data_IF_320421041973
#
_entry.id   IF_320421041973
#
_cell.length_a   1.000
_cell.length_b   1.000
_cell.length_c   1.000
_cell.angle_alpha   90.00
_cell.angle_beta   90.00
_cell.angle_gamma   90.00
#
_symmetry.space_group_name_H-M   'P 1'
#
loop_
_entity.id
_entity.type
_entity.pdbx_description
1 polymer ?
#
# COMPACT_ATOMS: atom_id res chain seq x y z
N UNK A 1 -8.32 22.88 38.90
CA UNK A 1 -9.35 21.53 39.26
C UNK A 1 -8.45 20.71 39.84
N UNK A 2 -8.29 20.39 40.84
CA UNK A 2 -7.50 19.06 41.53
C UNK A 2 -8.69 17.99 41.53
N UNK A 3 -8.54 16.74 40.65
CA UNK A 3 -8.80 15.65 40.21
C UNK A 3 -8.30 14.97 41.76
N UNK A 4 -8.86 14.74 42.73
CA UNK A 4 -8.91 13.85 43.71
C UNK A 4 -8.68 12.13 43.23
N UNK A 5 -7.03 11.84 43.89
CA UNK A 5 -7.11 10.59 43.50
C UNK A 5 -7.54 9.42 43.97
N UNK A 6 -8.81 9.57 44.71
CA UNK A 6 -9.99 8.70 44.85
C UNK A 6 -11.06 8.52 43.80
N UNK A 7 -11.60 10.30 43.10
CA UNK A 7 -12.53 10.05 42.03
C UNK A 7 -11.59 9.63 40.46
N UNK A 8 -10.49 9.85 40.77
CA UNK A 8 -9.45 9.36 39.42
C UNK A 8 -9.47 7.69 39.31
N UNK A 9 -9.31 7.20 40.79
CA UNK A 9 -9.37 5.62 40.69
C UNK A 9 -10.74 5.17 40.17
N UNK A 10 -11.46 5.59 41.03
CA UNK A 10 -13.19 5.73 40.41
C UNK A 10 -13.69 5.54 39.70
N UNK A 11 -13.07 6.78 38.87
CA UNK A 11 -12.92 6.79 37.41
C UNK A 11 -12.46 5.74 36.56
N UNK A 12 -11.20 5.38 36.72
CA UNK A 12 -10.44 4.34 36.26
C UNK A 12 -11.22 3.19 36.05
N UNK A 13 -11.81 2.65 37.73
CA UNK A 13 -12.65 1.28 37.78
C UNK A 13 -13.76 1.15 36.94
N UNK A 14 -14.25 2.20 37.03
CA UNK A 14 -15.87 2.52 36.10
C UNK A 14 -15.54 2.05 34.32
N UNK A 15 -14.47 2.99 34.20
CA UNK A 15 -14.89 2.99 32.91
C UNK A 15 -13.78 1.67 32.10
N UNK A 16 -12.96 1.00 32.99
CA UNK A 16 -12.02 -0.04 32.91
C UNK A 16 -13.48 -1.43 33.11
N UNK A 17 -14.52 -1.39 34.06
CA UNK A 17 -16.02 -2.28 34.10
C UNK A 17 -16.67 -1.78 32.92
N UNK A 18 -16.93 -1.04 32.36
CA UNK A 18 -17.64 -1.10 31.30
C UNK A 18 -16.92 -1.63 29.93
N UNK A 19 -15.63 -1.46 29.78
CA UNK A 19 -15.18 -1.90 28.26
C UNK A 19 -15.09 -3.48 28.93
N UNK A 20 -15.00 -4.26 29.49
CA UNK A 20 -14.48 -5.69 30.74
C UNK A 20 -16.10 -6.15 30.78
N UNK A 21 -17.40 -5.69 30.59
CA UNK A 21 -18.98 -5.88 30.81
C UNK A 21 -18.54 -5.83 29.25
N UNK A 22 -18.71 -5.41 27.74
CA UNK A 22 -19.16 -4.91 26.34
C UNK A 22 -18.24 -6.44 26.03
N UNK A 23 -17.17 -6.61 26.43
CA UNK A 23 -16.22 -7.63 26.00
C UNK A 23 -17.00 -8.90 26.57
N UNK A 24 -17.50 -9.31 27.97
CA UNK A 24 -18.24 -10.39 28.46
C UNK A 24 -18.97 -10.27 27.46
N UNK A 25 -20.54 -9.59 27.49
CA UNK A 25 -21.58 -9.96 26.57
C UNK A 25 -21.23 -10.09 25.24
N UNK A 26 -20.28 -9.49 24.29
CA UNK A 26 -19.94 -10.10 23.05
C UNK A 26 -19.55 -11.64 23.48
N UNK A 27 -18.55 -11.65 24.02
CA UNK A 27 -18.02 -13.40 24.10
C UNK A 27 -19.22 -14.30 24.03
N UNK A 28 -20.16 -14.09 25.10
CA UNK A 28 -21.10 -15.01 25.69
C UNK A 28 -22.21 -15.03 24.70
N UNK A 29 -22.61 -14.03 23.70
CA UNK A 29 -23.51 -13.79 22.69
C UNK A 29 -23.02 -14.82 21.28
N UNK A 30 -21.65 -14.31 21.01
CA UNK A 30 -21.24 -14.47 19.71
C UNK A 30 -19.53 -15.44 19.92
N UNK A 31 -19.27 -15.93 21.33
CA UNK A 31 -18.13 -16.71 21.56
C UNK A 31 -16.75 -15.61 21.18
N UNK A 32 -16.11 -16.22 21.68
CA UNK A 32 -14.35 -15.62 22.16
C UNK A 32 -13.98 -15.08 20.55
N UNK A 33 -13.43 -13.89 20.22
CA UNK A 33 -12.90 -13.50 18.62
C UNK A 33 -11.55 -14.49 18.47
N UNK A 34 -11.27 -15.02 16.95
CA UNK A 34 -10.73 -15.78 16.58
C UNK A 34 -9.66 -14.85 15.15
N UNK A 35 -8.53 -14.33 15.87
CA UNK A 35 -7.76 -13.43 15.07
C UNK A 35 -7.40 -13.99 13.49
N UNK A 36 -7.32 -15.66 13.21
CA UNK A 36 -7.32 -16.16 12.34
C UNK A 36 -7.84 -16.78 11.34
N UNK A 37 -9.40 -15.83 11.63
CA UNK A 37 -10.65 -16.44 11.09
C UNK A 37 -10.62 -15.39 9.28
N UNK A 38 -10.12 -14.54 9.05
CA UNK A 38 -9.95 -13.73 7.89
C UNK A 38 -8.37 -14.39 7.06
N UNK A 39 -7.55 -15.03 8.06
CA UNK A 39 -6.57 -15.74 7.55
C UNK A 39 -6.94 -16.51 5.80
N UNK A 40 -8.15 -16.55 5.89
CA UNK A 40 -8.51 -17.50 4.30
C UNK A 40 -9.58 -17.03 4.45
N UNK A 41 -10.24 -16.44 3.20
CA UNK A 41 -11.70 -16.28 2.80
C UNK A 41 -12.97 -17.42 2.99
N UNK A 42 -14.13 -17.28 3.31
CA UNK A 42 -15.01 -18.12 2.90
C UNK A 42 -15.20 -17.63 1.10
N UNK A 43 -15.70 -19.04 0.87
CA UNK A 43 -15.97 -18.93 -0.90
C UNK A 43 -17.59 -18.03 -0.73
N UNK A 44 -17.90 -17.42 -2.06
CA UNK A 44 -19.40 -16.99 -1.62
C UNK A 44 -20.31 -17.86 -1.93
N UNK A 45 -21.97 -17.62 -1.68
CA UNK A 45 -22.66 -18.43 -2.09
C UNK A 45 -22.73 -18.72 -3.84
N UNK A 46 -23.19 -19.46 -4.50
CA UNK A 46 -23.81 -19.18 -6.14
C UNK A 46 -24.87 -17.98 -6.20
N UNK A 47 -23.89 -17.23 -7.47
CA UNK A 47 -24.91 -15.59 -7.38
C UNK A 47 -24.57 -14.36 -7.09
N UNK A 48 -23.64 -14.68 -5.82
CA UNK A 48 -23.15 -13.36 -4.98
C UNK A 48 -21.52 -13.49 -5.58
N UNK A 49 -21.07 -11.98 -5.72
CA UNK A 49 -19.42 -12.06 -6.04
C UNK A 49 -18.65 -11.16 -5.18
N UNK A 50 -17.68 -10.71 -4.53
CA UNK A 50 -17.16 -9.86 -4.35
C UNK A 50 -16.77 -9.07 -5.02
N UNK A 51 -16.05 -9.41 -6.04
CA UNK A 51 -15.80 -8.30 -7.25
C UNK A 51 -16.93 -7.68 -8.29
N UNK A 52 -18.03 -8.50 -8.41
CA UNK A 52 -18.61 -7.59 -9.29
C UNK A 52 -19.39 -7.46 -8.22
N UNK A 53 -19.97 -7.14 -7.15
CA UNK A 53 -21.18 -6.78 -6.73
C UNK A 53 -20.68 -5.80 -5.24
N UNK A 54 -19.55 -6.33 -4.74
CA UNK A 54 -19.15 -5.30 -3.88
C UNK A 54 -17.62 -4.31 -3.82
N UNK A 55 -16.72 -4.87 -4.62
CA UNK A 55 -15.86 -4.26 -4.88
C UNK A 55 -16.28 -2.90 -5.23
N UNK A 56 -17.56 -2.63 -6.77
CA UNK A 56 -17.56 -1.57 -7.32
C UNK A 56 -17.95 -0.42 -6.49
N UNK A 57 -18.88 -1.00 -5.31
CA UNK A 57 -19.42 -0.25 -4.25
C UNK A 57 -18.22 0.77 -3.23
N UNK A 58 -17.18 -0.27 -3.06
CA UNK A 58 -16.37 0.25 -2.20
C UNK A 58 -14.96 1.32 -3.30
N UNK A 59 -15.07 0.95 -3.95
CA UNK A 59 -14.14 1.66 -5.29
C UNK A 59 -15.02 3.10 -5.13
N UNK A 60 -16.24 3.47 -5.95
CA UNK A 60 -17.33 4.51 -5.65
C UNK A 60 -17.04 5.10 -4.20
N UNK A 61 -17.52 4.43 -3.45
CA UNK A 61 -18.16 5.16 -2.13
C UNK A 61 -16.56 5.25 -0.76
N UNK A 62 -15.46 4.79 -0.77
CA UNK A 62 -14.82 4.23 0.31
C UNK A 62 -13.61 4.56 -0.26
N UNK A 63 -12.83 4.35 -1.28
CA UNK A 63 -11.41 4.36 -1.87
C UNK A 63 -10.97 5.60 -1.94
N UNK A 64 -11.53 6.04 -2.47
CA UNK A 64 -11.14 7.76 -2.65
C UNK A 64 -10.59 8.46 -1.05
N UNK A 65 -11.31 7.89 -0.15
CA UNK A 65 -10.72 8.57 1.67
C UNK A 65 -9.63 7.13 2.18
N UNK A 66 -9.73 5.93 1.54
CA UNK A 66 -9.28 4.95 2.16
C UNK A 66 -7.88 4.09 1.18
N UNK A 67 -7.64 4.87 0.06
CA UNK A 67 -6.41 4.18 -0.79
C UNK A 67 -5.06 4.92 -0.41
N UNK A 68 -4.69 5.68 0.53
CA UNK A 68 -3.51 6.15 1.07
C UNK A 68 -2.89 5.77 2.15
N UNK A 69 -2.04 5.79 2.09
CA UNK A 69 -1.37 5.08 4.01
C UNK A 69 -1.75 5.57 4.98
N UNK A 70 -2.15 6.76 4.95
CA UNK A 70 -2.78 7.56 6.07
C UNK A 70 -3.82 7.37 5.93
N UNK A 71 -5.02 6.89 4.95
CA UNK A 71 -6.01 6.99 5.19
C UNK A 71 -6.61 6.35 6.75
N UNK A 72 -8.07 7.21 6.83
CA UNK A 72 -8.53 7.05 8.23
C UNK A 72 -8.04 6.01 8.82
N UNK A 73 -7.38 6.02 10.38
CA UNK A 73 -7.58 4.62 10.89
C UNK A 73 -6.59 3.80 10.16
N UNK A 74 -5.55 4.16 9.20
CA UNK A 74 -5.03 3.70 8.36
C UNK A 74 -5.76 2.35 7.96
N UNK A 75 -7.58 1.92 7.84
CA UNK A 75 -8.03 1.30 6.74
C UNK A 75 -8.26 1.56 5.30
N UNK A 76 -7.94 0.28 4.76
CA UNK A 76 -7.66 -0.10 3.52
C UNK A 76 -9.03 -0.34 2.97
N UNK A 77 -9.45 0.03 1.78
CA UNK A 77 -10.90 -0.61 0.88
C UNK A 77 -10.20 -0.94 -0.47
N UNK A 78 -9.04 -0.74 -0.59
CA UNK A 78 -8.47 -0.94 -1.95
C UNK A 78 -8.43 -2.40 -2.32
N UNK A 79 -8.63 -3.20 -1.52
CA UNK A 79 -8.34 -4.55 -1.38
C UNK A 79 -9.37 -5.34 -0.25
N UNK A 80 -9.63 -6.87 -0.46
CA UNK A 80 -10.28 -7.28 0.05
C UNK A 80 -9.71 -7.78 1.46
N UNK A 81 -8.17 -7.68 1.70
CA UNK A 81 -7.09 -7.90 2.59
C UNK A 81 -7.12 -6.75 3.21
N UNK A 82 -6.85 -5.65 2.49
CA UNK A 82 -7.41 -4.35 3.41
C UNK A 82 -8.46 -4.35 4.43
N UNK A 83 -9.46 -4.68 4.25
CA UNK A 83 -10.49 -4.93 5.06
C UNK A 83 -10.50 -5.68 5.91
N UNK A 84 -9.57 -6.87 5.72
CA UNK A 84 -9.75 -7.79 6.51
C UNK A 84 -8.05 -7.67 7.35
N UNK A 85 -7.30 -6.97 7.45
CA UNK A 85 -6.68 -5.91 8.33
C UNK A 85 -6.91 -4.95 8.69
N UNK A 86 -8.08 -4.13 8.98
CA UNK A 86 -8.44 -3.86 9.48
C UNK A 86 -7.65 -2.16 10.35
N UNK A 87 -7.80 -1.82 11.21
CA UNK A 87 -8.09 -0.27 11.53
C UNK A 87 -6.38 -0.65 12.35
N UNK A 88 -5.61 1.12 12.52
CA UNK A 88 -5.05 1.04 13.36
C UNK A 88 -4.92 2.24 14.36
N UNK A 89 -4.51 2.76 15.39
CA UNK A 89 -4.66 4.35 15.77
C UNK A 89 -2.94 4.91 15.81
N UNK A 90 -1.92 3.92 15.23
CA UNK A 90 -0.95 4.69 14.96
C UNK A 90 -0.60 5.70 14.01
N UNK A 91 -0.22 6.65 13.87
CA UNK A 91 0.01 7.95 13.02
C UNK A 91 0.58 7.57 11.99
N UNK A 92 1.04 7.64 10.77
CA UNK A 92 2.31 7.19 9.63
C UNK A 92 3.20 8.22 9.48
N UNK A 93 2.29 9.53 9.25
CA UNK A 93 2.94 10.80 9.60
C UNK A 93 2.91 11.35 10.95
N UNK A 94 3.90 11.01 11.76
CA UNK A 94 4.06 11.75 12.98
C UNK A 94 5.53 12.65 12.73
N UNK A 95 5.43 14.19 13.14
CA UNK A 95 6.96 14.85 12.79
C UNK A 95 7.65 14.75 14.04
N UNK A 96 6.74 14.16 15.19
CA UNK A 96 7.91 14.19 16.56
C UNK A 96 8.46 12.93 16.56
N UNK A 97 8.39 11.94 15.64
CA UNK A 97 8.90 10.86 15.61
C UNK A 97 10.73 10.86 15.01
N UNK A 98 11.17 10.00 15.85
CA UNK A 98 12.45 10.29 16.45
C UNK A 98 13.89 8.92 15.80
N UNK A 99 12.73 8.17 15.60
CA UNK A 99 13.39 6.75 15.18
C UNK A 99 12.24 6.36 13.71
N UNK A 100 12.82 5.46 12.66
CA UNK A 100 11.30 5.13 12.03
C UNK A 100 10.68 4.28 12.83
N UNK A 101 9.11 4.23 11.88
CA UNK A 101 7.90 3.91 11.81
C UNK A 101 8.11 2.52 11.30
N UNK A 102 7.83 1.10 12.28
CA UNK A 102 7.38 -0.15 11.71
C UNK A 102 6.09 0.55 10.00
N UNK A 103 6.67 -0.67 9.02
CA UNK A 103 6.26 -0.83 8.04
C UNK A 103 4.93 -1.72 8.17
N UNK A 104 3.86 -1.37 7.51
CA UNK A 104 2.66 -1.42 7.69
C UNK A 104 1.64 -1.46 6.04
N UNK A 105 2.76 -1.83 5.01
CA UNK A 105 2.30 -1.75 3.46
C UNK A 105 1.41 -3.23 3.18
N UNK A 106 0.52 -3.55 2.85
CA UNK A 106 -0.53 -4.12 2.34
C UNK A 106 0.57 -5.49 1.26
N UNK A 107 0.24 -6.50 1.74
CA UNK A 107 0.86 -7.74 1.47
C UNK A 107 2.24 -7.80 1.43
N UNK A 108 3.26 -6.74 1.76
CA UNK A 108 4.54 -6.91 1.71
C UNK A 108 4.98 -6.75 3.06
N UNK A 109 4.11 -6.14 4.46
CA UNK A 109 5.02 -6.41 5.67
C UNK A 109 4.00 -7.37 6.09
N UNK A 110 2.99 -7.90 5.81
CA UNK A 110 2.33 -9.22 6.48
C UNK A 110 1.15 -9.55 5.56
N UNK A 111 0.84 -10.60 5.52
CA UNK A 111 0.63 -11.63 4.46
C UNK A 111 -1.23 -11.84 4.94
N UNK A 112 -1.13 -12.23 6.09
CA UNK A 112 -2.48 -12.48 6.94
C UNK A 112 -3.59 -11.48 8.11
N UNK A 113 -4.59 -11.83 8.20
CA UNK A 113 -4.91 -11.05 9.24
C UNK A 113 -4.37 -11.24 10.81
N UNK A 114 -4.29 -12.16 10.68
CA UNK A 114 -3.50 -12.90 12.31
C UNK A 114 -2.41 -11.67 12.29
N UNK A 115 -1.36 -12.19 11.46
CA UNK A 115 -0.21 -11.97 11.23
C UNK A 115 -0.78 -9.80 11.38
N UNK A 116 -1.29 -9.47 11.19
CA UNK A 116 -1.77 -7.94 11.42
C UNK A 116 -2.42 -7.32 12.18
N UNK A 117 -2.97 -8.34 13.50
CA UNK A 117 -3.29 -8.24 14.68
C UNK A 117 -2.71 -8.25 15.71
N UNK A 118 -1.25 -9.05 15.26
CA UNK A 118 0.06 -9.30 15.88
C UNK A 118 0.95 -7.81 15.58
N UNK A 119 0.60 -6.80 14.78
CA UNK A 119 1.05 -6.24 14.48
C UNK A 119 0.13 -4.50 15.08
N UNK A 120 -0.42 -5.12 15.93
CA UNK A 120 -1.48 -3.90 17.12
C UNK A 120 -2.45 -3.65 16.03
N UNK A 121 -2.88 -4.19 14.63
CA UNK A 121 -4.78 -3.47 13.97
C UNK A 121 -5.21 -4.54 14.81
N UNK A 122 -6.67 -3.75 14.41
CA UNK A 122 -7.86 -4.14 15.10
C UNK A 122 -8.87 -4.75 13.96
N UNK A 123 -9.80 -5.89 14.51
CA UNK A 123 -11.02 -6.05 13.00
C UNK A 123 -11.75 -4.94 12.94
N UNK A 124 -12.43 -5.09 11.69
CA UNK A 124 -13.94 -4.31 11.34
C UNK A 124 -14.82 -5.07 10.63
N UNK A 125 -14.04 -5.98 10.53
CA UNK A 125 -15.33 -7.57 10.21
C UNK A 125 -15.51 -8.78 11.57
N UNK A 126 -16.32 -9.17 11.55
CA UNK A 126 -16.36 -9.79 12.69
C UNK A 126 -15.46 -11.13 12.57
N UNK A 127 -14.73 -10.99 13.87
CA UNK A 127 -13.71 -12.30 14.13
C UNK A 127 -14.05 -13.73 15.12
N UNK A 128 -15.61 -13.11 15.26
CA UNK A 128 -16.26 -14.30 16.39
C UNK A 128 -17.09 -15.47 15.68
N UNK A 129 -18.16 -16.01 16.16
CA UNK A 129 -19.17 -17.12 15.59
C UNK A 129 -19.81 -16.38 14.41
N UNK A 130 -19.63 -17.26 13.41
CA UNK A 130 -19.82 -16.73 11.60
C UNK A 130 -21.42 -17.04 11.51
N UNK A 131 -21.99 -16.86 12.80
CA UNK A 131 -23.46 -16.64 11.97
C UNK A 131 -23.64 -15.04 11.47
N UNK A 132 -25.12 -15.31 11.11
CA UNK A 132 -25.72 -13.72 10.40
C UNK A 132 -25.69 -12.62 11.21
N UNK A 133 -26.10 -12.63 12.54
CA UNK A 133 -26.80 -11.85 13.57
C UNK A 133 -24.90 -11.44 14.11
N UNK A 134 -24.59 -12.27 14.45
CA UNK A 134 -22.69 -12.20 14.78
C UNK A 134 -21.92 -11.27 13.74
N UNK A 135 -21.59 -11.72 12.41
CA UNK A 135 -21.29 -10.94 11.45
C UNK A 135 -21.92 -9.45 11.26
N UNK A 136 -23.16 -9.43 11.78
CA UNK A 136 -23.41 -8.08 11.98
C UNK A 136 -23.10 -7.11 13.26
N UNK A 137 -23.65 -7.89 14.15
CA UNK A 137 -23.13 -7.26 15.63
C UNK A 137 -22.04 -6.88 15.92
N UNK A 138 -21.24 -7.80 15.63
CA UNK A 138 -19.97 -7.76 16.17
C UNK A 138 -18.73 -7.37 14.80
N UNK A 139 -19.46 -6.36 13.63
CA UNK A 139 -18.61 -5.76 12.48
C UNK A 139 -18.41 -4.49 12.80
N UNK A 140 -17.37 -3.84 13.18
CA UNK A 140 -17.08 -2.33 13.10
C UNK A 140 -18.00 -1.39 11.72
N UNK A 141 -17.44 -2.02 10.47
CA UNK A 141 -17.90 -1.99 9.24
C UNK A 141 -19.09 -1.71 9.35
N UNK A 142 -20.13 -3.10 9.39
CA UNK A 142 -21.64 -2.87 9.59
C UNK A 142 -21.84 -1.73 10.37
N UNK A 143 -21.99 -1.58 11.71
CA UNK A 143 -22.28 -0.66 12.61
C UNK A 143 -21.84 0.69 12.24
N UNK A 144 -20.77 1.46 11.75
CA UNK A 144 -20.58 2.36 11.00
C UNK A 144 -21.60 2.77 9.78
N UNK A 145 -22.27 1.81 9.06
CA UNK A 145 -22.84 1.34 7.86
C UNK A 145 -24.22 2.25 8.69
N UNK A 146 -24.66 1.59 9.16
CA UNK A 146 -25.85 1.55 10.32
C UNK A 146 -26.19 2.91 10.91
N UNK A 147 -25.04 3.29 11.37
CA UNK A 147 -25.31 4.47 12.16
C UNK A 147 -25.55 5.80 11.17
N UNK A 148 -24.65 6.04 9.95
CA UNK A 148 -25.17 6.75 8.73
C UNK A 148 -26.35 6.45 8.05
N UNK A 149 -27.16 5.16 8.46
CA UNK A 149 -28.55 4.93 8.18
C UNK A 149 -29.61 5.31 8.85
N UNK A 150 -29.08 5.62 10.03
CA UNK A 150 -30.10 5.78 11.26
C UNK A 150 -30.40 7.43 11.43
N UNK A 151 -28.97 8.09 11.64
CA UNK A 151 -28.32 9.68 11.07
C UNK A 151 -28.48 9.70 10.09
N UNK A 152 -28.84 10.25 8.90
CA UNK A 152 -28.63 10.72 7.66
C UNK A 152 -27.42 11.93 7.59
N UNK A 153 -26.88 12.22 6.58
CA UNK A 153 -26.69 14.30 6.85
C UNK A 153 -27.61 14.92 6.95
N UNK A 154 -27.23 15.97 7.87
CA UNK A 154 -28.42 17.59 7.65
C UNK A 154 -28.55 17.96 6.38
N UNK A 155 -29.69 17.91 6.23
CA UNK A 155 -30.13 19.16 5.02
C UNK A 155 -29.35 19.97 4.96
N UNK A 156 -28.33 20.36 5.25
CA UNK A 156 -27.20 21.75 5.11
C UNK A 156 -26.59 22.30 4.46
N UNK A 157 -26.44 23.13 3.54
CA UNK A 157 -25.87 23.37 2.42
C UNK A 157 -24.14 23.33 3.09
N UNK A 158 -23.71 23.42 4.29
CA UNK A 158 -22.30 23.33 5.00
C UNK A 158 -22.43 22.65 6.62
N UNK A 159 -21.88 21.56 6.40
CA UNK A 159 -22.39 20.96 7.96
C UNK A 159 -21.75 21.29 8.94
N UNK A 160 -22.58 21.07 10.10
CA UNK A 160 -22.48 21.74 11.60
C UNK A 160 -21.17 20.99 12.02
N UNK A 161 -20.31 21.64 12.95
CA UNK A 161 -19.17 21.58 14.02
C UNK A 161 -19.19 20.32 14.31
N UNK A 162 -20.29 19.63 14.22
CA UNK A 162 -20.37 18.29 15.19
C UNK A 162 -19.16 17.36 14.29
N UNK A 163 -18.93 17.65 12.89
CA UNK A 163 -18.07 17.08 11.66
C UNK A 163 -16.71 17.77 12.04
N UNK A 164 -15.81 16.93 12.37
CA UNK A 164 -14.06 17.85 12.60
C UNK A 164 -13.50 17.14 11.12
N UNK A 165 -13.37 18.12 10.54
CA UNK A 165 -12.90 17.66 9.27
C UNK A 165 -11.19 18.64 9.53
N UNK A 166 -10.80 18.62 10.44
CA UNK A 166 -9.50 19.35 10.98
C UNK A 166 -8.22 18.17 10.13
N UNK A 167 -7.06 18.85 9.66
CA UNK A 167 -6.03 17.42 9.65
C UNK A 167 -5.44 16.74 10.68
N UNK A 168 -5.84 17.96 12.11
CA UNK A 168 -5.03 17.36 13.25
C UNK A 168 -5.77 16.56 14.21
N UNK A 169 -7.01 16.45 13.86
CA UNK A 169 -7.72 15.34 15.05
C UNK A 169 -7.38 14.49 15.32
N UNK A 170 -7.83 14.29 16.55
CA UNK A 170 -7.12 12.81 17.18
C UNK A 170 -8.21 11.32 16.22
N UNK A 171 -7.17 10.91 16.00
CA UNK A 171 -7.77 9.08 15.55
C UNK A 171 -8.61 8.45 16.61
N UNK A 172 -9.78 8.46 16.42
CA UNK A 172 -10.73 7.52 17.37
C UNK A 172 -10.43 6.37 17.10
N UNK A 173 -10.89 5.54 15.90
CA UNK A 173 -10.39 4.26 15.54
C UNK A 173 -11.18 3.18 16.59
N UNK A 174 -12.15 3.55 16.79
CA UNK A 174 -13.70 2.46 17.88
C UNK A 174 -13.07 0.71 17.72
N UNK A 175 -12.74 0.07 18.66
CA UNK A 175 -13.29 -1.51 18.81
C UNK A 175 -14.55 -1.77 18.35
N UNK A 176 -14.69 -2.90 18.34
CA UNK A 176 -16.11 -3.21 18.48
C UNK A 176 -16.42 -3.14 19.87
N UNK A 177 -15.83 -3.78 20.83
CA UNK A 177 -15.88 -3.97 21.56
C UNK A 177 -16.70 -2.00 22.78
N UNK A 178 -15.82 -1.05 21.96
CA UNK A 178 -16.14 0.40 22.47
C UNK A 178 -17.01 0.82 21.51
N UNK A 179 -17.64 0.55 20.60
CA UNK A 179 -18.06 1.26 19.27
C UNK A 179 -19.67 1.76 19.70
N UNK A 180 -20.30 0.97 20.54
CA UNK A 180 -21.49 1.17 21.28
C UNK A 180 -21.43 2.48 21.74
N UNK A 181 -20.51 2.89 22.86
CA UNK A 181 -20.23 4.01 23.27
C UNK A 181 -19.49 5.21 22.24
N UNK A 182 -19.26 4.70 21.18
CA UNK A 182 -18.40 5.76 20.36
C UNK A 182 -19.79 6.28 19.76
N UNK A 183 -21.03 5.22 19.21
CA UNK A 183 -22.10 5.42 18.34
C UNK A 183 -22.86 6.94 18.93
N UNK A 184 -22.85 6.34 20.31
CA UNK A 184 -24.01 7.07 21.48
C UNK A 184 -23.19 8.42 21.71
N UNK A 185 -22.17 8.52 21.44
CA UNK A 185 -21.20 9.93 21.67
C UNK A 185 -21.11 10.80 20.27
N UNK A 186 -21.27 10.24 18.91
CA UNK A 186 -21.15 10.74 17.84
C UNK A 186 -21.62 9.85 16.67
N UNK A 187 -23.20 9.95 17.02
CA UNK A 187 -24.24 9.71 16.24
C UNK A 187 -24.10 10.06 14.84
N UNK A 188 -23.68 11.30 14.39
CA UNK A 188 -23.60 11.93 13.22
C UNK A 188 -22.40 11.23 12.48
N UNK A 189 -21.60 10.82 12.81
CA UNK A 189 -20.45 9.92 12.66
C UNK A 189 -20.32 8.46 11.63
N UNK A 190 -21.33 8.30 11.09
CA UNK A 190 -21.98 7.30 10.51
C UNK A 190 -20.76 6.86 9.39
N UNK A 191 -20.45 6.16 8.59
CA UNK A 191 -19.86 6.20 7.02
C UNK A 191 -20.54 5.64 5.97
N UNK A 192 -20.22 6.45 4.96
CA UNK A 192 -19.33 7.73 4.32
C UNK A 192 -19.23 8.81 5.56
N UNK A 193 -18.46 9.08 5.94
CA UNK A 193 -18.69 10.54 7.06
C UNK A 193 -18.32 11.59 6.09
N UNK A 194 -18.94 12.49 6.38
CA UNK A 194 -19.36 13.49 6.23
C UNK A 194 -19.82 13.44 4.70
N UNK A 195 -20.27 13.04 3.68
CA UNK A 195 -20.98 12.16 2.70
C UNK A 195 -22.05 11.61 2.55
N UNK A 196 -23.04 11.53 1.38
CA UNK A 196 -23.85 11.11 1.84
C UNK A 196 -24.55 9.74 1.84
N UNK A 197 -25.04 9.71 2.66
CA UNK A 197 -25.10 7.48 2.88
C UNK A 197 -25.11 6.84 1.45
N UNK A 198 -24.80 5.46 1.44
CA UNK A 198 -25.52 4.73 0.37
C UNK A 198 -26.50 4.78 -0.17
N UNK A 199 -26.93 4.61 -1.02
CA UNK A 199 -28.46 4.47 -1.64
C UNK A 199 -28.84 3.16 -1.34
N UNK A 200 -30.32 2.40 -1.28
CA UNK A 200 -30.81 1.34 -0.04
C UNK A 200 -30.05 -0.27 -1.03
N UNK A 201 -29.76 0.35 -2.29
CA UNK A 201 -28.99 -0.79 -3.28
C UNK A 201 -27.57 -1.02 -2.67
N UNK A 202 -27.27 -0.07 -2.75
CA UNK A 202 -25.66 -0.29 -2.33
C UNK A 202 -25.45 -0.70 -0.80
N UNK A 203 -26.46 -0.21 -0.23
CA UNK A 203 -26.46 -0.76 1.51
C UNK A 203 -26.91 -2.17 1.48
N UNK A 204 -27.86 -2.51 0.99
CA UNK A 204 -28.15 -3.91 0.86
C UNK A 204 -26.99 -4.83 0.50
N UNK A 205 -26.53 -4.63 -0.34
CA UNK A 205 -25.62 -5.24 -0.90
C UNK A 205 -24.26 -5.63 -0.06
N UNK A 206 -23.81 -4.66 0.27
CA UNK A 206 -22.94 -4.30 1.61
C UNK A 206 -23.35 -5.29 2.69
N UNK A 207 -24.44 -4.78 3.26
CA UNK A 207 -25.20 -5.69 4.29
C UNK A 207 -25.76 -7.03 4.16
N UNK A 208 -25.75 -7.65 3.15
CA UNK A 208 -25.70 -9.14 2.40
C UNK A 208 -24.12 -10.00 2.75
N UNK A 209 -23.32 -8.94 2.20
CA UNK A 209 -22.03 -9.56 2.30
C UNK A 209 -21.37 -9.57 3.69
N UNK A 210 -21.73 -8.71 4.13
CA UNK A 210 -21.43 -8.36 5.68
C UNK A 210 -21.84 -10.17 6.36
N UNK A 211 -23.51 -10.11 6.38
CA UNK A 211 -24.06 -11.10 7.29
C UNK A 211 -23.27 -12.77 6.31
N UNK A 212 -23.33 -12.22 5.35
CA UNK A 212 -22.30 -13.99 4.73
C UNK A 212 -21.06 -13.71 5.18
N UNK A 213 -20.82 -13.19 6.20
CA UNK A 213 -19.61 -13.50 6.93
C UNK A 213 -17.86 -12.68 5.99
N UNK A 214 -18.79 -11.77 5.43
CA UNK A 214 -17.01 -11.25 4.11
C UNK A 214 -16.81 -12.20 3.61
N UNK A 215 -17.18 -12.95 2.11
CA UNK A 215 -16.95 -13.87 1.05
C UNK A 215 -15.71 -13.05 0.37
N UNK A 216 -15.21 -13.71 0.21
CA UNK A 216 -14.11 -13.29 -1.33
C UNK A 216 -13.59 -14.89 -1.98
N UNK A 217 -13.89 -14.27 -3.26
CA UNK A 217 -13.28 -15.76 -4.21
C UNK A 217 -12.43 -15.63 -5.18
N UNK A 218 -11.07 -14.86 -4.45
CA UNK A 218 -9.70 -14.35 -4.95
C UNK A 218 -9.72 -13.79 -5.88
N UNK A 219 -8.71 -13.59 -7.05
CA UNK A 219 -8.35 -13.40 -7.92
C UNK A 219 -8.65 -14.22 -8.87
N UNK A 220 -9.55 -14.11 -10.38
CA UNK A 220 -9.35 -15.24 -11.35
C UNK A 220 -7.88 -15.31 -11.58
N UNK A 221 -7.46 -16.62 -12.58
CA UNK A 221 -6.57 -16.99 -13.09
C UNK A 221 -5.95 -16.02 -13.50
N UNK A 222 -4.82 -15.85 -14.30
CA UNK A 222 -4.23 -15.27 -15.46
C UNK A 222 -4.45 -15.94 -17.20
N UNK A 223 -4.48 -14.95 -17.75
CA UNK A 223 -4.85 -16.31 -19.35
C UNK A 223 -3.02 -16.42 -19.33
N UNK A 224 -3.39 -17.27 -20.09
CA UNK A 224 -2.08 -18.28 -20.41
C UNK A 224 -1.10 -17.39 -21.08
N UNK A 225 -1.73 -16.66 -21.85
CA UNK A 225 -0.57 -15.72 -22.92
C UNK A 225 -0.09 -14.86 -22.14
N UNK A 226 -0.52 -13.91 -21.06
CA UNK A 226 0.10 -13.40 -19.74
C UNK A 226 1.26 -13.69 -19.17
N UNK A 227 0.29 -14.98 -18.53
CA UNK A 227 1.77 -15.92 -17.64
C UNK A 227 2.81 -16.41 -18.49
N UNK A 228 2.85 -16.16 -20.02
CA UNK A 228 4.14 -16.39 -20.95
C UNK A 228 4.67 -15.32 -20.96
N UNK A 229 4.36 -13.79 -20.97
CA UNK A 229 4.49 -12.58 -20.78
C UNK A 229 5.75 -12.63 -19.79
N UNK A 230 4.96 -12.63 -18.49
CA UNK A 230 5.28 -13.20 -17.14
C UNK A 230 6.55 -13.66 -17.22
N UNK A 231 6.43 -15.26 -17.25
CA UNK A 231 8.00 -16.09 -17.46
C UNK A 231 9.08 -15.40 -18.58
N UNK A 232 8.58 -14.60 -19.29
CA UNK A 232 9.67 -14.12 -20.48
C UNK A 232 10.35 -13.01 -19.90
N UNK A 233 9.46 -11.54 -19.18
CA UNK A 233 10.18 -11.18 -18.18
C UNK A 233 10.88 -11.18 -17.23
N UNK A 234 10.66 -12.66 -16.27
CA UNK A 234 11.45 -12.72 -15.30
C UNK A 234 12.54 -13.60 -16.03
N UNK A 235 12.38 -14.27 -16.82
CA UNK A 235 13.72 -14.88 -17.23
C UNK A 235 14.94 -14.07 -17.91
N UNK A 236 13.83 -12.32 -18.28
CA UNK A 236 15.45 -11.89 -18.83
C UNK A 236 15.76 -10.82 -17.69
N UNK A 237 15.18 -10.67 -16.61
CA UNK A 237 15.60 -9.79 -15.26
C UNK A 237 16.42 -10.79 -14.32
N UNK A 238 16.65 -11.91 -14.38
CA UNK A 238 17.18 -13.03 -13.91
C UNK A 238 18.31 -14.16 -14.16
N UNK A 239 18.98 -13.35 -15.11
CA UNK A 239 20.18 -14.18 -15.57
C UNK A 239 21.23 -14.04 -14.27
N UNK A 240 21.95 -15.23 -14.72
CA UNK A 240 23.18 -15.22 -13.95
C UNK A 240 24.36 -14.54 -13.85
N UNK A 241 24.73 -13.74 -14.99
CA UNK A 241 25.44 -12.78 -15.02
C UNK A 241 25.39 -11.66 -14.00
N UNK A 242 27.01 -11.32 -13.80
CA UNK A 242 27.09 -9.88 -13.09
C UNK A 242 26.62 -8.81 -13.71
N UNK A 243 26.66 -8.53 -14.86
CA UNK A 243 26.24 -8.00 -15.55
C UNK A 243 24.49 -7.41 -15.84
N UNK A 244 23.68 -9.24 -15.62
CA UNK A 244 22.67 -9.11 -15.68
C UNK A 244 21.78 -8.61 -14.38
N UNK A 245 22.86 -9.02 -13.30
CA UNK A 245 22.47 -8.70 -11.96
C UNK A 245 22.34 -7.27 -11.58
N UNK A 246 23.04 -6.85 -12.14
CA UNK A 246 23.21 -5.20 -11.70
C UNK A 246 22.25 -4.32 -12.56
N UNK A 247 22.18 -5.24 -13.86
CA UNK A 247 21.22 -4.31 -14.89
C UNK A 247 19.80 -4.77 -14.05
N UNK A 248 19.35 -5.83 -14.08
CA UNK A 248 17.99 -6.04 -13.09
C UNK A 248 17.60 -4.96 -11.87
N UNK A 249 18.80 -4.92 -11.18
CA UNK A 249 18.57 -4.43 -10.05
C UNK A 249 19.11 -2.88 -10.28
N UNK A 250 19.40 -2.15 -11.35
CA UNK A 250 19.19 -0.95 -12.11
C UNK A 250 17.91 -0.45 -12.19
N UNK A 251 17.48 -1.69 -13.19
CA UNK A 251 16.12 -1.39 -13.92
C UNK A 251 15.11 -1.59 -12.40
N UNK A 252 14.96 -2.57 -11.20
CA UNK A 252 14.24 -2.48 -10.40
C UNK A 252 14.04 -0.78 -9.44
N UNK A 253 15.53 -0.58 -8.94
CA UNK A 253 15.73 0.74 -8.24
C UNK A 253 14.63 2.18 -8.69
N UNK A 254 14.67 1.84 -10.26
CA UNK A 254 13.98 3.12 -11.13
C UNK A 254 12.10 2.69 -11.09
N UNK A 255 12.00 1.44 -11.23
CA UNK A 255 10.47 1.10 -11.46
C UNK A 255 10.26 0.59 -10.15
N UNK A 256 10.52 0.36 -9.06
CA UNK A 256 9.70 -0.19 -8.35
C UNK A 256 8.38 0.40 -7.71
N UNK A 257 8.03 1.40 -8.19
CA UNK A 257 6.45 2.30 -7.78
C UNK A 257 5.75 1.89 -8.94
N UNK A 258 6.08 1.51 -10.25
CA UNK A 258 5.48 1.49 -11.29
C UNK A 258 4.49 0.22 -11.52
N UNK A 259 3.00 0.80 -11.87
CA UNK A 259 2.11 -0.55 -12.19
C UNK A 259 2.36 -1.22 -13.57
N UNK A 260 3.09 -2.28 -13.90
CA UNK A 260 3.68 -2.38 -14.83
C UNK A 260 2.36 -3.46 -15.49
N UNK A 261 2.65 -3.14 -16.72
CA UNK A 261 1.71 -3.90 -17.62
C UNK A 261 2.26 -4.65 -19.27
N UNK A 262 1.55 -5.53 -20.07
CA UNK A 262 1.80 -5.41 -21.00
C UNK A 262 0.87 -4.83 -22.37
N UNK A 263 2.21 -4.37 -23.49
CA UNK A 263 1.19 -3.23 -24.44
C UNK A 263 0.43 -4.17 -24.99
N UNK A 264 0.83 -5.35 -25.36
CA UNK A 264 -0.39 -6.03 -26.09
C UNK A 264 -1.93 -6.86 -25.16
N UNK A 265 -2.22 -6.47 -23.93
CA UNK A 265 -2.70 -6.88 -22.67
C UNK A 265 -4.36 -5.91 -22.88
N UNK A 266 -5.10 -6.05 -23.80
CA UNK A 266 -6.21 -5.27 -24.07
C UNK A 266 -7.08 -4.99 -22.54
N UNK A 267 -6.87 -6.26 -21.23
CA UNK A 267 -7.45 -6.21 -20.36
C UNK A 267 -6.62 -5.22 -19.28
N UNK A 268 -5.46 -5.02 -19.56
CA UNK A 268 -4.04 -4.46 -18.02
C UNK A 268 -4.53 -4.72 -17.26
N UNK A 269 -3.74 -5.86 -17.15
CA UNK A 269 -3.56 -6.65 -16.40
C UNK A 269 -2.30 -6.10 -15.63
N UNK A 270 -2.50 -5.24 -13.98
CA UNK A 270 -1.58 -4.79 -13.51
C UNK A 270 -0.37 -5.65 -12.78
N UNK A 271 0.81 -5.60 -12.68
CA UNK A 271 1.67 -6.04 -11.96
C UNK A 271 2.64 -5.36 -11.04
N UNK A 272 3.38 -5.42 -10.06
CA UNK A 272 4.32 -4.73 -9.56
C UNK A 272 5.71 -5.40 -9.42
N UNK A 273 6.94 -4.62 -9.86
CA UNK A 273 8.13 -5.76 -9.90
C UNK A 273 9.09 -5.31 -8.28
N UNK A 274 9.15 -6.77 -7.97
CA UNK A 274 9.62 -7.11 -6.88
C UNK A 274 10.35 -7.74 -6.65
N UNK A 275 11.20 -7.38 -5.26
CA UNK A 275 12.34 -8.38 -5.05
C UNK A 275 12.13 -9.56 -4.05
N UNK A 276 12.77 -10.99 -4.41
CA UNK A 276 12.30 -12.06 -3.84
C UNK A 276 13.40 -12.57 -3.76
N UNK A 277 13.08 -13.96 -2.79
CA UNK A 277 14.15 -14.80 -1.79
C UNK A 277 13.77 -15.83 -2.63
N UNK A 278 13.09 -16.44 -3.70
CA UNK A 278 12.67 -17.55 -4.44
C UNK A 278 12.58 -16.93 -5.78
N UNK A 279 12.77 -18.46 -7.14
CA UNK A 279 13.26 -18.00 -7.81
C UNK A 279 12.17 -18.26 -8.82
N UNK A 280 11.79 -17.58 -10.35
CA UNK A 280 10.72 -18.10 -11.19
C UNK A 280 10.88 -19.46 -10.80
N UNK A 281 9.34 -20.00 -10.91
CA UNK A 281 8.74 -21.25 -11.06
C UNK A 281 8.06 -21.74 -9.21
N UNK A 282 8.29 -20.57 -8.76
CA UNK A 282 8.15 -20.89 -6.94
C UNK A 282 7.25 -19.76 -6.63
N UNK A 283 6.41 -19.97 -5.60
CA UNK A 283 5.92 -18.62 -5.02
C UNK A 283 6.57 -17.39 -4.55
N UNK A 284 6.19 -16.69 -5.08
CA UNK A 284 7.35 -15.34 -4.89
C UNK A 284 7.03 -15.02 -2.80
N UNK A 285 8.24 -15.00 -2.48
CA UNK A 285 8.85 -15.14 -1.38
C UNK A 285 9.26 -13.31 -1.12
N UNK A 286 8.74 -12.26 -1.03
CA UNK A 286 8.73 -10.83 -0.91
C UNK A 286 10.00 -10.68 -0.24
N UNK A 287 10.82 -9.82 -0.56
CA UNK A 287 12.20 -9.30 0.44
C UNK A 287 11.59 -7.67 0.92
N UNK A 288 10.95 -7.68 1.98
CA UNK A 288 9.97 -6.16 2.51
C UNK A 288 11.00 -5.55 3.19
N UNK A 289 11.69 -4.65 2.27
CA UNK A 289 12.98 -3.32 2.94
C UNK A 289 11.65 -2.30 2.73
N UNK A 290 12.33 -1.19 3.67
CA UNK A 290 11.87 0.03 3.31
C UNK A 290 12.32 0.97 2.48
N UNK A 291 13.57 0.79 1.92
CA UNK A 291 14.16 1.45 0.80
C UNK A 291 14.55 0.12 -0.29
N UNK A 292 13.86 0.49 -1.68
CA UNK A 292 14.29 -0.50 -2.75
C UNK A 292 16.21 -0.75 -2.58
N UNK A 293 16.83 -0.11 -2.23
CA UNK A 293 18.09 -0.58 -2.51
C UNK A 293 18.84 -0.40 -0.62
N UNK A 294 17.84 -1.03 -0.21
CA UNK A 294 18.29 -1.32 1.82
C UNK A 294 18.64 -3.25 1.09
N UNK A 295 19.98 -3.61 2.07
CA UNK A 295 20.21 -5.40 1.99
C UNK A 295 19.33 -5.99 1.97
N UNK A 296 18.95 -6.77 0.96
CA UNK A 296 17.79 -7.83 0.80
C UNK A 296 17.71 -8.67 1.74
N UNK A 297 19.15 -9.45 2.81
CA UNK A 297 19.87 -10.10 3.20
C UNK A 297 19.69 -11.52 2.48
N UNK A 298 19.81 -11.61 1.33
CA UNK A 298 20.07 -13.12 0.82
C UNK A 298 21.16 -12.52 -0.40
N UNK A 299 21.96 -14.04 -0.48
CA UNK A 299 22.80 -13.91 -1.32
C UNK A 299 22.81 -13.87 -3.01
N UNK A 300 21.26 -13.89 -3.68
CA UNK A 300 21.22 -13.67 -4.57
C UNK A 300 19.62 -13.08 -4.15
N UNK A 301 18.81 -12.07 -5.33
CA UNK A 301 17.62 -11.67 -5.51
C UNK A 301 17.50 -11.99 -6.61
N UNK A 302 15.86 -11.90 -6.37
CA UNK A 302 15.28 -12.36 -7.83
C UNK A 302 13.93 -11.44 -8.04
N UNK A 303 14.28 -10.84 -9.02
CA UNK A 303 13.08 -9.87 -9.68
C UNK A 303 11.65 -10.52 -10.20
N UNK A 304 10.92 -10.00 -9.60
CA UNK A 304 9.36 -11.08 -9.84
C UNK A 304 8.41 -9.99 -9.98
N UNK A 305 7.66 -10.39 -11.05
CA UNK A 305 6.12 -9.46 -11.42
C UNK A 305 5.30 -10.06 -10.75
N UNK A 306 4.81 -9.23 -9.48
CA UNK A 306 3.86 -10.20 -8.68
C UNK A 306 2.23 -9.15 -8.93
N UNK A 307 1.44 -9.94 -9.18
CA UNK A 307 0.40 -9.02 -9.66
C UNK A 307 -0.44 -8.34 -9.11
N UNK A 308 -0.89 -7.28 -9.55
CA UNK A 308 -1.45 -5.68 -8.24
C UNK A 308 -3.15 -6.75 -8.02
N UNK A 309 -3.17 -6.03 -6.65
CA UNK A 309 -4.16 -6.61 -6.01
C UNK A 309 -5.17 -5.65 -5.09
N UNK A 310 -4.50 -4.40 -5.06
CA UNK A 310 -4.57 -3.26 -4.91
C UNK A 310 -5.99 -2.76 -5.96
N UNK A 311 -7.02 -2.20 -5.97
CA UNK A 311 -8.07 -1.30 -6.64
C UNK A 311 -6.69 0.23 -7.48
N UNK A 312 -6.97 0.01 -8.38
CA UNK A 312 -5.92 1.02 -9.07
C UNK A 312 -6.45 2.55 -8.81
N UNK A 313 -5.89 3.48 -7.98
CA UNK A 313 -5.96 4.80 -7.88
C UNK A 313 -4.96 5.95 -8.51
N UNK A 314 -5.82 6.54 -9.12
CA UNK A 314 -4.47 7.83 -10.08
C UNK A 314 -3.60 8.55 -8.99
N UNK A 315 -4.04 8.60 -7.62
CA UNK A 315 -2.58 9.16 -6.88
C UNK A 315 -1.70 8.44 -6.96
N UNK A 316 -1.83 6.99 -6.77
CA UNK A 316 -0.22 6.04 -7.47
C UNK A 316 0.20 5.35 -8.71
N UNK A 317 -1.19 5.51 -9.32
CA UNK A 317 -1.18 5.51 -10.60
C UNK A 317 -0.03 5.46 -11.46
N UNK A 318 1.16 4.60 -11.56
CA UNK A 318 1.90 5.01 -12.57
C UNK A 318 2.45 3.93 -13.62
N UNK A 319 1.69 3.75 -15.28
CA UNK A 319 1.42 2.79 -15.39
C UNK A 319 2.57 2.50 -16.42
N UNK A 320 2.91 0.93 -16.99
CA UNK A 320 4.57 1.28 -17.11
C UNK A 320 4.90 -0.15 -18.26
N UNK A 321 4.56 0.15 -19.51
CA UNK A 321 4.26 -0.69 -20.78
C UNK A 321 5.33 -1.82 -20.91
N UNK A 322 5.00 -2.61 -20.37
CA UNK A 322 6.43 -3.83 -20.89
C UNK A 322 5.69 -4.92 -22.37
N UNK A 323 6.67 -4.88 -23.35
CA UNK A 323 6.68 -5.41 -24.13
C UNK A 323 7.92 -5.68 -25.40
N UNK A 324 7.74 -6.58 -26.34
CA UNK A 324 9.49 -7.03 -26.72
C UNK A 324 10.31 -5.72 -27.40
N UNK A 325 9.23 -4.74 -27.53
CA UNK A 325 10.35 -3.46 -28.59
C UNK A 325 11.19 -2.76 -26.71
N UNK A 326 10.66 -3.15 -25.90
CA UNK A 326 11.03 -2.46 -24.62
C UNK A 326 12.27 -3.43 -24.04
N UNK A 327 11.66 -4.60 -24.25
CA UNK A 327 12.85 -5.51 -23.88
C UNK A 327 13.99 -5.43 -24.77
N UNK A 328 13.92 -5.56 -25.84
CA UNK A 328 14.89 -4.89 -27.11
C UNK A 328 15.76 -4.25 -26.61
N UNK A 329 15.35 -3.06 -26.55
CA UNK A 329 15.93 -1.45 -26.25
C UNK A 329 16.69 -1.65 -24.87
N UNK A 330 16.18 -2.27 -24.16
CA UNK A 330 17.13 -2.61 -22.59
C UNK A 330 18.68 -3.46 -23.19
N UNK A 331 18.01 -4.25 -23.83
CA UNK A 331 19.07 -5.14 -23.99
C UNK A 331 20.25 -4.32 -25.39
N UNK A 332 19.52 -3.34 -25.99
CA UNK A 332 20.64 -2.69 -26.38
C UNK A 332 21.51 -1.67 -25.82
N UNK A 333 20.68 -1.32 -24.59
CA UNK A 333 21.86 -0.31 -23.68
C UNK A 333 22.47 -0.73 -22.69
N UNK A 334 21.90 -2.15 -22.34
CA UNK A 334 22.63 -2.70 -21.24
C UNK A 334 23.54 -3.85 -21.28
N UNK A 335 23.44 -4.58 -22.21
CA UNK A 335 23.31 -6.34 -22.55
C UNK A 335 24.43 -6.10 -23.93
N UNK A 336 24.60 -5.90 -24.55
CA UNK A 336 24.63 -5.48 -25.70
C UNK A 336 26.24 -5.43 -25.56
N UNK A 337 26.22 -3.56 -25.43
CA UNK A 337 27.35 -2.57 -24.84
C UNK A 337 28.98 -3.97 -24.54
N UNK A 338 30.03 -3.22 -24.71
CA UNK A 338 30.72 -4.49 -24.54
C UNK A 338 31.91 -3.72 -23.37
N UNK A 339 31.52 -3.81 -22.29
CA UNK A 339 31.84 -3.58 -20.67
C UNK A 339 31.93 -4.90 -19.67
N UNK A 340 32.75 -4.85 -18.59
CA UNK A 340 32.48 -5.79 -17.63
C UNK A 340 31.82 -5.44 -16.43
N UNK A 341 31.52 -6.30 -15.72
CA UNK A 341 30.74 -6.14 -14.02
C UNK A 341 31.81 -6.68 -13.14
N UNK A 342 33.00 -6.47 -12.75
CA UNK A 342 33.49 -7.39 -11.90
C UNK A 342 33.50 -7.83 -10.92
N UNK A 343 32.04 -6.85 -9.76
CA UNK A 343 31.73 -7.36 -9.09
C UNK A 343 30.45 -6.63 -8.76
N UNK A 344 29.27 -6.93 -7.70
CA UNK A 344 28.41 -6.09 -7.64
C UNK A 344 28.24 -5.06 -6.46
N UNK A 345 27.83 -4.30 -6.76
CA UNK A 345 28.12 -2.98 -5.33
C UNK A 345 27.36 -3.90 -3.95
N UNK A 346 27.84 -3.13 -3.21
CA UNK A 346 27.26 -3.14 -2.10
C UNK A 346 26.08 -2.71 -1.71
N UNK A 347 25.32 -3.13 -0.49
CA UNK A 347 23.97 -2.47 0.17
C UNK A 347 24.32 -1.51 1.35
N UNK A 348 25.33 -1.60 1.52
CA UNK A 348 25.68 -0.78 2.87
C UNK A 348 25.26 1.20 2.26
N UNK A 349 25.13 1.39 3.38
CA UNK A 349 24.14 2.76 3.23
C UNK A 349 25.03 4.13 2.60
N UNK A 350 26.36 4.09 2.59
CA UNK A 350 27.24 4.67 2.10
C UNK A 350 27.60 4.51 0.81
N UNK A 351 27.15 3.37 0.02
CA UNK A 351 26.90 2.99 -1.68
C UNK A 351 26.20 3.23 -2.31
N UNK A 352 24.97 2.20 -1.46
CA UNK A 352 23.48 1.73 -2.16
C UNK A 352 22.84 2.99 -2.24
N UNK A 353 22.84 4.46 -1.65
CA UNK A 353 22.31 5.53 -1.45
C UNK A 353 22.81 6.69 -3.17
N UNK A 354 24.09 6.25 -3.28
CA UNK A 354 24.86 6.89 -4.40
C UNK A 354 24.43 5.84 -5.88
N UNK A 355 23.74 6.65 -6.50
CA UNK A 355 23.61 5.41 -7.91
C UNK A 355 24.36 6.17 -8.70
N UNK A 356 25.53 7.14 -8.63
CA UNK A 356 27.00 7.24 -9.54
C UNK A 356 28.06 6.20 -9.15
N UNK A 357 27.91 5.48 -7.28
CA UNK A 357 28.83 4.55 -7.53
C UNK A 357 28.05 3.42 -7.50
N UNK A 358 26.86 2.96 -7.34
CA UNK A 358 26.23 1.96 -7.32
C UNK A 358 26.43 1.39 -8.42
N UNK A 359 25.76 2.39 -9.56
CA UNK A 359 26.03 1.69 -11.41
C UNK A 359 27.44 2.04 -11.90
N UNK A 360 28.33 2.46 -11.62
CA UNK A 360 29.35 3.23 -12.12
C UNK A 360 29.77 2.46 -13.18
N UNK A 361 29.69 0.89 -12.89
CA UNK A 361 29.88 -0.02 -13.71
C UNK A 361 28.93 -0.10 -15.48
N UNK A 362 27.68 0.48 -14.98
CA UNK A 362 27.06 0.69 -15.96
C UNK A 362 27.76 1.65 -17.02
N UNK A 363 27.73 1.18 -18.28
CA UNK A 363 27.72 2.53 -19.37
C UNK A 363 27.03 4.09 -19.05
N UNK A 364 27.43 4.92 -18.85
CA UNK A 364 26.93 6.78 -18.56
C UNK A 364 25.51 6.79 -19.75
N UNK A 365 26.23 6.48 -20.90
CA UNK A 365 25.61 7.15 -21.90
C UNK A 365 24.26 5.79 -21.87
N UNK A 366 23.85 4.55 -21.95
CA UNK A 366 23.29 3.86 -20.89
C UNK A 366 22.20 4.35 -20.62
N UNK A 367 22.99 4.80 -18.85
CA UNK A 367 21.96 5.09 -17.73
C UNK A 367 21.18 6.19 -18.29
N UNK A 368 22.03 7.35 -19.08
CA UNK A 368 21.34 8.68 -19.53
C UNK A 368 20.35 8.45 -20.49
N UNK A 369 20.21 7.52 -21.45
CA UNK A 369 19.40 7.49 -22.62
C UNK A 369 18.12 6.61 -21.34
N UNK A 370 18.17 5.43 -20.54
CA UNK A 370 16.67 5.20 -20.13
C UNK A 370 16.45 6.32 -19.81
N UNK A 371 17.07 6.91 -18.37
CA UNK A 371 16.18 7.91 -18.06
C UNK A 371 15.39 9.20 -18.77
N UNK A 372 16.24 9.28 -20.03
CA UNK A 372 15.84 10.01 -21.41
C UNK A 372 14.50 9.28 -21.92
N UNK A 373 14.73 8.35 -22.14
CA UNK A 373 13.13 7.76 -22.85
C UNK A 373 12.24 7.13 -22.10
N UNK A 374 12.35 7.30 -20.48
CA UNK A 374 11.60 6.70 -19.35
C UNK A 374 10.95 8.41 -18.40
N UNK A 375 11.40 9.66 -19.53
CA UNK A 375 11.31 10.63 -19.00
C UNK A 375 10.13 11.50 -18.21
N UNK A 376 9.07 11.08 -18.54
CA UNK A 376 7.78 11.15 -18.16
C UNK A 376 7.35 10.40 -16.59
N UNK A 377 7.94 9.52 -16.80
CA UNK A 377 7.69 8.43 -15.57
C UNK A 377 8.70 8.50 -14.62
N UNK A 378 9.86 8.81 -14.76
CA UNK A 378 10.79 9.55 -13.45
C UNK A 378 9.95 10.66 -13.17
N UNK A 379 9.48 11.63 -13.82
CA UNK A 379 9.09 13.04 -13.38
C UNK A 379 7.70 12.71 -12.65
N UNK A 380 6.84 11.60 -13.40
CA UNK A 380 6.23 11.18 -12.37
C UNK A 380 6.22 10.18 -10.96
N UNK A 381 7.10 10.03 -11.12
CA UNK A 381 7.66 8.95 -9.20
C UNK A 381 7.97 10.18 -8.23
N UNK A 382 8.19 10.99 -8.69
CA UNK A 382 8.46 12.58 -7.99
C UNK A 382 7.10 13.40 -7.41
N UNK A 383 6.18 13.12 -8.47
CA UNK A 383 4.94 14.18 -8.14
C UNK A 383 3.38 12.76 -7.29
N UNK A 384 3.46 11.62 -8.01
CA UNK A 384 2.21 10.30 -7.51
C UNK A 384 3.39 9.45 -6.33
N UNK A 385 2.69 9.28 -5.60
CA UNK A 385 2.92 8.50 -4.39
C UNK A 385 1.73 8.16 -3.45
N UNK A 386 1.84 7.49 -2.11
CA UNK A 386 0.84 7.22 -1.35
C UNK A 386 0.42 7.91 -0.19
N UNK A 387 0.83 9.50 0.04
CA UNK A 387 1.45 10.21 0.82
C UNK A 387 -0.25 11.39 0.60
N UNK A 388 -0.97 11.32 1.48
CA UNK A 388 -2.60 11.89 1.25
C UNK A 388 -2.31 13.28 2.19
N UNK A 389 -1.34 13.12 3.25
CA UNK A 389 -1.18 14.02 4.12
C UNK A 389 -0.58 15.41 3.45
N UNK A 390 -1.34 16.16 2.53
CA UNK A 390 -0.96 17.81 2.10
C UNK A 390 -0.22 18.69 2.67
N UNK A 391 0.17 19.02 3.79
CA UNK A 391 1.29 19.81 3.89
C UNK A 391 2.80 19.11 4.40
N UNK A 392 2.54 17.51 4.43
CA UNK A 392 3.65 17.56 4.48
C UNK A 392 4.30 16.90 3.17
N UNK A 393 2.98 16.48 2.07
CA UNK A 393 3.88 16.29 0.87
C UNK A 393 4.18 17.25 -0.46
N UNK A 394 3.33 18.72 -0.07
CA UNK A 394 3.47 20.11 -0.36
C UNK A 394 4.31 20.97 0.14
N UNK A 395 4.53 21.10 1.48
CA UNK A 395 5.65 21.94 1.75
C UNK A 395 6.90 21.50 1.47
N UNK A 396 7.23 21.29 0.67
CA UNK A 396 8.48 20.45 0.15
C UNK A 396 8.54 20.61 -1.07
N UNK A 397 7.75 21.86 -2.06
CA UNK A 397 7.66 21.85 -3.33
C UNK A 397 6.86 23.31 -3.69
N UNK A 398 7.51 24.10 -2.90
CA UNK A 398 7.25 25.72 -3.24
C UNK A 398 8.12 26.70 -4.49
N UNK A 399 8.19 25.54 -5.93
CA UNK A 399 9.69 26.02 -6.30
C UNK A 399 8.62 26.17 -8.05
N UNK A 400 8.70 27.24 -8.49
CA UNK A 400 8.29 27.05 -10.29
C UNK A 400 9.44 26.98 -10.92
N UNK A 401 10.04 25.36 -11.14
CA UNK A 401 10.76 25.17 -11.97
C UNK A 401 10.18 24.38 -13.67
N UNK A 402 11.48 24.67 -14.58
CA UNK A 402 11.18 23.85 -15.87
C UNK A 402 12.30 23.01 -15.96
N UNK A 403 12.11 21.76 -16.37
CA UNK A 403 12.94 20.71 -16.38
C UNK A 403 13.16 20.22 -18.34
N UNK A 404 14.31 20.36 -18.44
CA UNK A 404 14.53 19.89 -19.67
C UNK A 404 15.58 18.95 -19.65
N UNK A 405 14.87 17.95 -21.04
CA UNK A 405 16.04 17.12 -20.85
C UNK A 405 17.23 16.73 -22.36
N UNK A 406 18.21 16.83 -22.23
CA UNK A 406 18.93 16.99 -23.29
C UNK A 406 18.91 16.17 -24.16
N UNK A 407 19.48 16.01 -25.63
CA UNK A 407 19.86 14.99 -26.59
C UNK A 407 20.79 15.11 -26.93
N UNK A 408 21.95 15.51 -26.00
CA UNK A 408 23.33 15.53 -26.72
C UNK A 408 23.82 14.55 -26.40
N UNK A 409 24.69 13.49 -27.05
CA UNK A 409 25.53 12.37 -26.51
C UNK A 409 27.01 12.62 -26.33
N UNK A 410 27.50 13.69 -27.30
CA UNK A 410 29.08 13.79 -27.40
C UNK A 410 29.24 14.55 -25.33
N UNK A 411 28.33 15.31 -24.61
CA UNK A 411 28.42 15.67 -22.92
C UNK A 411 28.29 14.73 -22.09
N UNK A 412 27.56 13.48 -22.86
CA UNK A 412 27.62 12.42 -21.79
C UNK A 412 28.66 11.52 -21.71
N UNK A 413 29.65 11.08 -22.58
CA UNK A 413 30.69 10.85 -22.17
C UNK A 413 31.63 11.58 -21.52
N UNK A 414 31.42 12.57 -22.08
CA UNK A 414 32.62 13.85 -20.92
C UNK A 414 31.83 13.61 -19.79
N UNK A 415 30.73 13.23 -19.28
CA UNK A 415 30.04 13.45 -18.20
C UNK A 415 30.49 12.19 -17.24
N UNK A 416 30.89 11.39 -18.19
CA UNK A 416 31.34 10.01 -17.09
C UNK A 416 32.54 10.64 -16.31
N UNK A 417 33.45 11.21 -16.47
CA UNK A 417 34.85 11.23 -15.77
C UNK A 417 34.47 12.00 -14.86
N UNK A 418 34.13 12.95 -15.14
CA UNK A 418 33.23 14.06 -14.18
C UNK A 418 32.38 13.44 -12.72
N UNK A 419 31.56 12.50 -13.66
CA UNK A 419 30.41 11.98 -12.25
C UNK A 419 31.30 10.78 -11.55
N UNK A 420 32.06 10.34 -12.06
CA UNK A 420 32.96 9.38 -10.88
C UNK A 420 33.74 10.08 -9.92
N UNK A 421 34.65 11.48 -10.76
CA UNK A 421 35.28 11.76 -9.97
C UNK A 421 35.05 12.75 -8.59
N UNK A 422 33.65 13.03 -8.69
CA UNK A 422 33.12 13.79 -7.96
C UNK A 422 31.74 13.21 -7.45
N UNK A 423 31.54 11.88 -7.38
CA UNK A 423 30.48 10.81 -7.19
C UNK A 423 30.09 11.42 -5.41
N UNK A 424 31.31 11.37 -4.95
CA UNK A 424 31.52 11.78 -3.06
C UNK A 424 30.20 12.80 -2.80
N UNK A 425 30.41 13.80 -3.65
CA UNK A 425 29.93 15.11 -3.72
C UNK A 425 28.23 14.79 -4.04
N UNK A 426 27.52 14.11 -4.70
CA UNK A 426 26.75 13.85 -5.49
C UNK A 426 25.82 12.71 -4.42
N UNK A 427 26.22 12.74 -3.21
CA UNK A 427 25.04 11.86 -2.54
C UNK A 427 24.25 12.36 -1.82
N UNK A 428 23.45 11.40 -2.09
CA UNK A 428 21.66 12.02 -2.19
C UNK A 428 21.40 11.97 -0.39
N UNK A 429 20.89 12.87 0.38
CA UNK A 429 20.87 13.11 1.61
C UNK A 429 20.43 11.74 2.23
N UNK A 430 19.45 11.04 1.94
CA UNK A 430 18.87 9.78 2.08
C UNK A 430 19.94 8.82 3.09
N UNK A 431 20.63 8.64 2.56
CA UNK A 431 21.79 8.16 3.81
C UNK A 431 22.03 8.80 5.16
N UNK A 432 21.53 10.16 5.22
CA UNK A 432 21.76 10.55 7.16
C UNK A 432 20.18 10.54 7.65
N UNK A 433 19.16 10.11 7.42
CA UNK A 433 18.27 9.81 7.88
C UNK A 433 16.92 10.17 6.76
N UNK A 434 15.74 9.15 7.13
CA UNK A 434 14.49 9.80 6.29
C UNK A 434 13.42 10.31 7.52
#
# INVERSE_FOLDING_TARGET
MTINKKSLLLLIVVLSGCAALTRHTLNEDYGAPDPARFDTPAMPPPGFSYRKDVQPILEKRCVVCHACYDGPCQLKFTAWEGIARGTSKELVYDSGRLLEAPMTRLFVDAQTASQWRGKGFSAVLNEREQTPAANLAASVMYRALQLKQEHPLPGTAILPKAFDFSLGRKQQCPRIDDYENFERENPLWGMPFGLPGLDDTELATLRRWLELGAPFEGLPPMPARIDAQVADWEAFLNGDSLKQRLVSRYIYEHLFLAHVHFDDDPAHHYFRLVRSRTPPGQPIDIIASRRPYDDPGVERVYYRLDRERETIVDKTHLPYALGAKRMQRWRQLFIQPDYAVDDLPSYELAVASNPFETFKALPTSARYQFMRDEAQFTIMNFIKGPVCRGQVALNVIEDRFWVFFLADADLQDQAGEFLSRESSLLALPAAQGS
#
